data_IF_111354357663
#
_entry.id   IF_111354357663
#
_cell.length_a   1.000
_cell.length_b   1.000
_cell.length_c   1.000
_cell.angle_alpha   90.00
_cell.angle_beta   90.00
_cell.angle_gamma   90.00
#
_symmetry.space_group_name_H-M   'P 1'
#
loop_
_entity.id
_entity.type
_entity.pdbx_description
1 polymer ?
#
# COMPACT_ATOMS: atom_id res chain seq x y z
N UNK A 1 25.35 79.53 -7.22
CA UNK A 1 23.83 78.99 -6.71
C UNK A 1 23.34 78.50 -7.87
N UNK A 2 23.33 77.70 -8.30
CA UNK A 2 22.73 76.80 -9.70
C UNK A 2 21.81 75.97 -9.34
N UNK A 3 20.28 76.08 -9.48
CA UNK A 3 19.02 74.97 -9.42
C UNK A 3 19.27 73.73 -10.75
N UNK A 4 19.02 72.39 -10.08
CA UNK A 4 19.21 71.47 -11.08
C UNK A 4 18.41 71.59 -11.75
N UNK A 5 18.04 71.27 -13.64
CA UNK A 5 18.03 71.20 -14.74
C UNK A 5 16.76 69.74 -14.18
N UNK A 6 15.68 69.98 -14.29
CA UNK A 6 14.34 68.91 -14.00
C UNK A 6 14.45 68.36 -15.80
N UNK A 7 15.38 66.96 -16.29
CA UNK A 7 14.68 66.21 -17.63
C UNK A 7 13.77 65.25 -17.38
N UNK A 8 12.47 65.72 -17.90
CA UNK A 8 11.69 65.54 -18.13
C UNK A 8 11.29 64.37 -19.72
N UNK A 9 11.76 63.26 -18.86
CA UNK A 9 11.90 62.17 -19.97
C UNK A 9 10.25 61.28 -20.03
N UNK A 10 9.25 62.21 -21.08
CA UNK A 10 7.93 61.52 -21.31
C UNK A 10 8.72 60.29 -21.88
N UNK A 11 8.88 58.98 -21.09
CA UNK A 11 8.27 57.91 -21.71
C UNK A 11 7.02 57.54 -22.36
N UNK A 12 6.79 57.92 -23.91
CA UNK A 12 5.34 57.37 -24.20
C UNK A 12 5.35 55.87 -24.30
N UNK A 13 4.86 55.30 -23.77
CA UNK A 13 3.92 53.65 -23.97
C UNK A 13 3.01 53.09 -24.77
N UNK A 14 3.58 53.33 -26.24
CA UNK A 14 3.10 53.13 -27.36
C UNK A 14 2.28 51.99 -27.22
N UNK A 15 1.55 51.53 -27.01
CA UNK A 15 0.83 50.53 -27.30
C UNK A 15 0.28 49.86 -28.24
N UNK A 16 1.54 49.30 -28.97
CA UNK A 16 0.70 48.82 -30.52
C UNK A 16 -0.03 47.51 -30.21
N UNK A 17 -1.60 47.62 -30.49
CA UNK A 17 -2.48 46.85 -30.34
C UNK A 17 -2.54 46.24 -31.90
N UNK A 18 -1.64 45.07 -32.12
CA UNK A 18 -1.44 43.88 -33.15
C UNK A 18 -2.29 42.65 -33.17
N UNK A 19 -2.84 42.55 -33.84
CA UNK A 19 -3.80 40.68 -34.25
C UNK A 19 -2.46 40.06 -35.05
N UNK A 20 -2.11 38.89 -33.94
CA UNK A 20 -0.84 38.23 -34.55
C UNK A 20 -2.15 36.98 -35.09
N UNK A 21 -2.09 36.90 -36.57
CA UNK A 21 -2.83 35.26 -37.51
C UNK A 21 -1.76 34.18 -37.41
N UNK A 22 -1.67 33.69 -36.21
CA UNK A 22 -0.69 32.30 -37.22
C UNK A 22 -1.08 31.50 -37.92
N UNK A 23 -1.34 31.12 -38.79
CA UNK A 23 -2.16 30.06 -39.50
C UNK A 23 -0.17 29.36 -40.31
N UNK A 24 -0.70 28.19 -39.12
CA UNK A 24 -0.15 26.38 -39.63
C UNK A 24 -0.78 25.89 -41.19
N UNK A 25 0.12 25.95 -42.14
CA UNK A 25 -0.49 25.00 -42.95
C UNK A 25 0.37 24.01 -43.52
N UNK A 26 -0.86 22.96 -42.96
CA UNK A 26 0.20 21.41 -43.26
C UNK A 26 0.17 21.34 -45.06
N UNK A 27 1.27 22.09 -45.78
CA UNK A 27 1.70 21.98 -46.94
C UNK A 27 1.86 20.96 -47.55
N UNK A 28 2.62 19.85 -46.70
CA UNK A 28 3.23 18.42 -47.02
C UNK A 28 2.94 17.17 -46.35
N UNK A 29 1.96 17.59 -45.33
CA UNK A 29 1.69 16.26 -44.48
C UNK A 29 -0.22 15.64 -44.49
N UNK A 30 -0.95 17.05 -44.75
CA UNK A 30 -2.55 17.20 -44.65
C UNK A 30 -3.28 16.80 -43.76
N UNK A 31 -2.07 16.67 -42.48
CA UNK A 31 -2.78 16.50 -41.13
C UNK A 31 -2.46 14.86 -40.60
N UNK A 32 -1.92 13.83 -41.18
CA UNK A 32 -2.12 12.53 -40.70
C UNK A 32 -0.74 12.74 -39.83
N UNK A 33 0.35 13.40 -39.58
CA UNK A 33 0.91 12.96 -38.51
C UNK A 33 0.10 13.82 -37.13
N UNK A 34 -0.55 14.65 -37.38
CA UNK A 34 -1.26 15.27 -36.06
C UNK A 34 -2.44 13.97 -35.46
N UNK A 35 -2.74 13.35 -36.48
CA UNK A 35 -3.82 12.36 -36.00
C UNK A 35 -3.22 11.09 -35.96
N UNK A 36 -2.02 10.45 -36.65
CA UNK A 36 -1.34 9.25 -35.88
C UNK A 36 -0.66 9.63 -34.60
N UNK A 37 -0.23 11.20 -34.11
CA UNK A 37 0.15 11.46 -32.66
C UNK A 37 -0.80 11.34 -32.08
N UNK A 38 -2.14 11.45 -32.07
CA UNK A 38 -3.22 11.66 -31.56
C UNK A 38 -3.87 10.84 -31.38
N UNK A 39 -3.88 9.37 -32.02
CA UNK A 39 -4.06 8.30 -31.98
C UNK A 39 -2.63 7.32 -31.10
N UNK A 40 -1.64 7.65 -31.15
CA UNK A 40 -0.86 6.84 -30.43
C UNK A 40 -0.95 7.50 -29.00
N UNK A 41 -0.97 8.56 -28.75
CA UNK A 41 -1.28 9.05 -27.49
C UNK A 41 -2.83 8.67 -26.83
N UNK A 42 -3.91 8.52 -28.04
CA UNK A 42 -5.31 7.41 -27.28
C UNK A 42 -4.69 6.43 -27.08
N UNK A 43 -4.18 5.74 -27.68
CA UNK A 43 -4.08 4.15 -27.36
C UNK A 43 -2.52 4.25 -26.26
N UNK A 44 -1.96 5.17 -25.96
CA UNK A 44 -0.90 5.15 -24.56
C UNK A 44 -1.59 5.28 -23.60
N UNK A 45 -2.99 6.22 -23.64
CA UNK A 45 -4.07 5.96 -22.09
C UNK A 45 -4.87 4.76 -21.84
N UNK A 46 -4.91 4.15 -23.34
CA UNK A 46 -6.02 3.24 -23.04
C UNK A 46 -4.94 2.11 -22.46
N UNK A 47 -3.73 1.64 -22.63
CA UNK A 47 -2.98 0.97 -22.27
C UNK A 47 -2.64 1.07 -20.79
N UNK A 48 -2.25 2.60 -20.26
CA UNK A 48 -1.99 3.11 -19.10
C UNK A 48 -3.34 2.34 -17.94
N UNK A 49 -4.51 2.86 -18.56
CA UNK A 49 -5.59 2.12 -17.97
C UNK A 49 -5.98 0.89 -17.28
N UNK A 50 -5.41 -0.11 -18.20
CA UNK A 50 -5.48 -1.61 -18.79
C UNK A 50 -3.98 -2.18 -17.41
N UNK A 51 -3.03 -1.57 -17.31
CA UNK A 51 -1.84 -1.51 -16.61
C UNK A 51 -2.41 -1.26 -15.39
N UNK A 52 -3.10 -0.15 -15.14
CA UNK A 52 -3.29 0.46 -13.50
C UNK A 52 -4.89 -0.91 -12.95
N UNK A 53 -5.84 -1.18 -14.14
CA UNK A 53 -6.67 -2.04 -13.73
C UNK A 53 -6.13 -3.68 -13.55
N UNK A 54 -5.46 -3.74 -14.10
CA UNK A 54 -4.16 -5.19 -14.09
C UNK A 54 -3.65 -5.51 -12.51
N UNK A 55 -3.13 -4.21 -12.22
CA UNK A 55 -2.23 -4.03 -10.68
C UNK A 55 -2.91 -4.13 -9.80
N UNK A 56 -4.09 -3.33 -9.81
CA UNK A 56 -5.23 -3.29 -8.41
C UNK A 56 -5.92 -4.21 -8.18
N UNK A 57 -5.74 -5.35 -9.50
CA UNK A 57 -6.56 -6.81 -9.36
C UNK A 57 -5.95 -7.19 -8.84
N UNK A 58 -4.25 -7.60 -9.35
CA UNK A 58 -3.33 -8.20 -8.28
C UNK A 58 -2.88 -7.67 -6.85
N UNK A 59 -3.07 -6.79 -6.81
CA UNK A 59 -2.82 -6.02 -5.27
C UNK A 59 -4.16 -6.90 -4.33
N UNK A 60 -5.71 -6.47 -5.02
CA UNK A 60 -6.63 -6.96 -4.40
C UNK A 60 -6.76 -8.49 -4.43
N UNK A 61 -5.85 -9.19 -4.87
CA UNK A 61 -6.04 -10.71 -5.03
C UNK A 61 -5.09 -11.17 -3.75
N UNK A 62 -3.83 -10.42 -3.84
CA UNK A 62 -2.39 -10.21 -2.89
C UNK A 62 -3.20 -10.67 -1.56
N UNK A 63 -3.47 -9.35 -0.99
CA UNK A 63 -4.25 -8.61 0.34
C UNK A 63 -5.54 -9.72 0.65
N UNK A 64 -6.16 -10.37 -0.50
CA UNK A 64 -7.29 -11.49 0.18
C UNK A 64 -6.77 -12.40 0.55
N UNK A 65 -5.41 -12.85 0.04
CA UNK A 65 -4.94 -14.16 -0.32
C UNK A 65 -4.20 -13.45 1.28
N UNK A 66 -3.50 -13.00 1.73
CA UNK A 66 -2.81 -12.60 2.58
C UNK A 66 -3.89 -12.70 4.23
N UNK A 67 -4.61 -11.84 3.80
CA UNK A 67 -6.29 -11.67 4.82
C UNK A 67 -6.52 -13.52 5.31
N UNK A 68 -6.94 -14.43 4.33
CA UNK A 68 -7.15 -15.58 4.25
C UNK A 68 -6.39 -16.17 5.28
N UNK A 69 -5.01 -16.21 5.00
CA UNK A 69 -3.75 -17.19 5.31
C UNK A 69 -3.81 -16.57 6.94
N UNK A 70 -4.08 -15.57 7.04
CA UNK A 70 -3.51 -14.86 8.73
C UNK A 70 -5.26 -15.29 9.53
N UNK A 71 -6.25 -15.32 8.84
CA UNK A 71 -7.34 -16.08 9.28
C UNK A 71 -7.38 -17.43 9.51
N UNK A 72 -6.92 -17.76 8.96
CA UNK A 72 -6.74 -19.52 9.49
C UNK A 72 -5.95 -19.84 9.96
N UNK A 73 -4.69 -19.53 10.41
CA UNK A 73 -3.63 -19.30 11.17
C UNK A 73 -3.81 -18.92 12.45
N UNK A 74 -4.72 -17.57 12.69
CA UNK A 74 -5.10 -17.01 13.67
C UNK A 74 -6.22 -18.15 14.73
N UNK A 75 -7.14 -18.41 13.48
CA UNK A 75 -8.40 -19.44 14.14
C UNK A 75 -7.52 -20.93 15.05
N UNK A 76 -6.31 -21.46 13.88
CA UNK A 76 -6.12 -22.83 14.06
C UNK A 76 -5.33 -22.22 16.03
N UNK A 77 -4.20 -20.85 16.05
CA UNK A 77 -3.73 -21.37 17.01
C UNK A 77 -4.77 -21.11 18.17
N UNK A 78 -6.21 -20.64 18.07
CA UNK A 78 -6.99 -20.53 18.58
C UNK A 78 -7.80 -21.05 19.70
N UNK A 79 -8.23 -22.23 18.25
CA UNK A 79 -9.40 -23.01 18.26
C UNK A 79 -8.22 -24.46 18.45
N UNK A 80 -7.51 -24.72 18.28
CA UNK A 80 -6.45 -25.74 18.47
C UNK A 80 -5.55 -25.41 19.57
N UNK A 81 -4.66 -25.04 19.16
CA UNK A 81 -2.59 -24.92 19.76
C UNK A 81 -3.22 -24.88 21.31
N UNK A 82 -3.63 -23.03 21.47
CA UNK A 82 -4.12 -23.10 22.78
C UNK A 82 -4.03 -23.99 23.82
N UNK A 83 -5.59 -24.35 23.47
CA UNK A 83 -6.55 -25.56 24.19
C UNK A 83 -5.24 -26.48 24.91
N UNK A 84 -4.91 -27.10 23.69
CA UNK A 84 -3.74 -28.24 23.49
C UNK A 84 -2.21 -27.83 24.53
N UNK A 85 -2.13 -27.32 24.45
CA UNK A 85 -0.61 -26.61 24.98
C UNK A 85 -1.23 -26.53 26.38
N UNK A 86 -2.42 -25.90 26.51
CA UNK A 86 -3.37 -26.00 28.10
C UNK A 86 -3.33 -26.68 28.91
N UNK A 87 -3.88 -27.93 27.85
CA UNK A 87 -3.89 -29.38 28.54
C UNK A 87 -2.83 -30.38 28.53
N UNK A 88 -1.47 -29.95 28.01
CA UNK A 88 -0.62 -30.78 27.71
C UNK A 88 0.34 -29.99 28.95
N UNK A 89 0.03 -28.49 29.69
CA UNK A 89 0.52 -27.94 31.20
C UNK A 89 0.01 -27.87 31.94
N UNK A 90 -1.41 -28.76 32.25
CA UNK A 90 -2.20 -29.33 32.86
C UNK A 90 -1.53 -30.96 33.30
N UNK A 91 -1.27 -31.63 32.31
CA UNK A 91 -1.17 -33.13 32.65
C UNK A 91 0.57 -33.18 32.93
N UNK A 92 1.58 -32.04 32.67
CA UNK A 92 2.71 -32.12 32.99
C UNK A 92 3.09 -31.63 34.47
N UNK A 93 1.69 -31.16 34.92
CA UNK A 93 1.64 -30.72 36.40
C UNK A 93 1.70 -31.85 37.31
N UNK A 94 0.90 -32.47 36.85
CA UNK A 94 0.33 -33.69 37.45
C UNK A 94 1.06 -34.75 37.27
N UNK A 95 1.83 -34.89 36.21
CA UNK A 95 3.07 -35.41 35.96
C UNK A 95 4.27 -34.78 37.29
N UNK A 96 4.64 -34.10 37.54
CA UNK A 96 5.43 -33.35 38.16
C UNK A 96 4.82 -33.59 39.60
N UNK A 97 3.31 -33.29 39.76
CA UNK A 97 3.43 -33.66 41.67
C UNK A 97 2.98 -35.12 41.73
N UNK A 98 2.91 -36.41 40.76
CA UNK A 98 3.37 -37.64 41.07
C UNK A 98 4.77 -37.95 40.96
N UNK A 99 6.24 -37.28 41.20
CA UNK A 99 7.42 -37.28 41.26
C UNK A 99 8.17 -38.45 39.82
N UNK A 100 7.16 -37.92 38.57
CA UNK A 100 7.28 -38.53 37.39
C UNK A 100 8.13 -37.58 36.43
N UNK A 101 8.27 -36.39 36.08
CA UNK A 101 8.86 -35.46 35.23
C UNK A 101 9.66 -34.13 36.82
N UNK A 102 11.06 -34.08 36.02
CA UNK A 102 12.04 -33.37 36.63
C UNK A 102 11.24 -31.49 36.83
N UNK A 103 11.34 -30.71 37.73
CA UNK A 103 11.47 -28.91 38.04
C UNK A 103 11.85 -28.71 36.73
N UNK A 104 12.82 -28.98 36.04
CA UNK A 104 13.40 -28.42 35.19
C UNK A 104 12.81 -28.64 34.07
N UNK A 105 12.39 -30.05 33.83
CA UNK A 105 11.17 -30.43 32.09
C UNK A 105 10.13 -29.52 32.55
N UNK A 106 8.90 -29.28 33.53
CA UNK A 106 8.29 -28.29 34.34
C UNK A 106 7.91 -26.64 34.06
N UNK A 107 9.46 -26.82 33.97
CA UNK A 107 9.84 -25.13 33.54
C UNK A 107 10.13 -24.98 32.22
N UNK A 108 10.52 -25.96 31.69
CA UNK A 108 10.82 -26.13 30.01
C UNK A 108 9.17 -25.95 29.36
N UNK A 109 8.27 -26.93 29.94
CA UNK A 109 7.20 -26.66 29.37
C UNK A 109 6.51 -25.20 29.55
N UNK A 110 6.80 -24.77 30.54
CA UNK A 110 5.74 -23.25 31.15
C UNK A 110 6.60 -22.36 30.20
N UNK A 111 7.50 -22.19 29.87
CA UNK A 111 8.10 -21.52 28.64
C UNK A 111 7.67 -21.47 27.79
N UNK A 112 7.56 -22.85 27.18
CA UNK A 112 6.88 -23.23 25.76
C UNK A 112 5.55 -22.28 25.83
N UNK A 113 4.68 -22.95 26.52
CA UNK A 113 2.81 -22.78 26.94
C UNK A 113 3.33 -20.89 26.28
N UNK A 114 3.95 -20.22 27.18
CA UNK A 114 4.19 -18.80 27.22
C UNK A 114 4.81 -18.67 25.76
N UNK A 115 5.64 -19.08 25.38
CA UNK A 115 5.92 -18.78 23.98
C UNK A 115 4.87 -19.12 23.17
N UNK A 116 3.94 -20.21 22.72
CA UNK A 116 2.71 -20.65 22.13
C UNK A 116 1.52 -19.38 22.22
N UNK A 117 1.38 -18.90 23.49
CA UNK A 117 0.29 -17.68 23.92
C UNK A 117 0.66 -16.47 22.92
N UNK A 118 2.71 -16.26 23.05
CA UNK A 118 2.73 -14.94 22.34
C UNK A 118 2.60 -14.93 21.24
N UNK A 119 3.00 -16.36 20.45
CA UNK A 119 2.82 -16.49 18.92
C UNK A 119 1.33 -16.65 18.65
N UNK A 120 0.01 -16.79 19.36
CA UNK A 120 -1.06 -16.60 19.25
C UNK A 120 -1.47 -15.24 18.83
N UNK A 121 -1.08 -14.34 19.85
CA UNK A 121 -0.88 -12.98 20.19
C UNK A 121 -0.30 -12.60 18.93
N UNK A 122 0.40 -12.71 18.31
CA UNK A 122 0.85 -12.15 17.01
C UNK A 122 0.50 -12.43 15.77
N UNK A 123 0.00 -13.89 15.48
CA UNK A 123 -1.11 -14.39 14.76
C UNK A 123 -2.29 -13.45 14.66
N UNK A 124 -2.77 -13.35 15.68
CA UNK A 124 -4.12 -12.33 15.60
C UNK A 124 -4.06 -10.86 15.57
N UNK A 125 -2.20 -10.36 15.37
CA UNK A 125 -2.23 -9.09 15.60
C UNK A 125 -1.99 -9.16 14.06
N UNK A 126 -1.45 -9.97 13.23
CA UNK A 126 -1.26 -10.67 11.97
C UNK A 126 -2.59 -10.41 11.04
N UNK A 127 -3.28 -11.09 11.66
CA UNK A 127 -4.55 -11.27 11.39
C UNK A 127 -5.36 -9.42 10.76
N UNK A 128 -4.95 -8.90 11.98
CA UNK A 128 -5.97 -7.73 11.99
C UNK A 128 -5.43 -6.30 11.17
N UNK A 129 -3.93 -6.53 10.64
CA UNK A 129 -3.19 -5.66 9.88
C UNK A 129 -3.81 -6.04 8.34
N UNK A 130 -3.96 -7.35 8.15
CA UNK A 130 -4.52 -8.12 6.60
C UNK A 130 -5.59 -7.73 6.76
N UNK A 131 -6.54 -7.83 7.70
CA UNK A 131 -8.17 -7.62 7.65
C UNK A 131 -7.74 -5.46 7.44
N UNK A 132 -7.34 -4.74 8.00
CA UNK A 132 -7.05 -3.21 7.57
C UNK A 132 -6.36 -3.34 5.90
N UNK A 133 -5.48 -3.48 5.68
CA UNK A 133 -4.93 -3.83 4.29
C UNK A 133 -6.06 -3.82 3.41
N UNK A 134 -6.47 -5.29 3.43
CA UNK A 134 -7.50 -5.28 2.68
C UNK A 134 -8.84 -4.71 2.69
N UNK A 135 -9.35 -4.13 3.50
CA UNK A 135 -10.49 -2.74 3.44
C UNK A 135 -9.43 -1.36 3.08
N UNK A 136 -8.48 -1.23 2.81
CA UNK A 136 -7.55 -0.10 2.48
C UNK A 136 -7.50 -0.51 1.03
N UNK A 137 -7.32 -1.32 0.32
CA UNK A 137 -7.22 -2.08 -0.68
C UNK A 137 -8.64 -1.54 -1.40
N UNK A 138 -9.80 -2.60 -0.62
CA UNK A 138 -10.91 -1.56 -1.40
C UNK A 138 -11.75 -0.68 -1.50
N UNK A 139 -11.38 0.19 -0.76
CA UNK A 139 -11.50 1.78 -1.37
C UNK A 139 -10.83 2.26 -2.04
N UNK A 140 -9.54 1.62 -2.50
CA UNK A 140 -8.88 2.27 -3.54
C UNK A 140 -7.38 2.98 -2.73
N UNK A 141 -7.54 3.05 -1.70
CA UNK A 141 -5.99 3.33 -1.24
C UNK A 141 -4.92 2.36 -0.22
N UNK A 142 -4.16 1.62 -1.26
CA UNK A 142 -2.85 0.64 -1.13
C UNK A 142 -2.26 1.99 -0.42
N UNK A 143 -2.26 1.14 0.96
CA UNK A 143 -1.29 1.30 2.34
C UNK A 143 0.47 1.04 1.34
N UNK A 144 1.03 1.96 0.60
CA UNK A 144 2.58 1.57 0.47
C UNK A 144 3.27 1.45 1.44
N UNK A 145 3.65 -0.07 2.02
CA UNK A 145 4.70 -0.19 2.77
C UNK A 145 4.58 -0.50 4.11
N UNK A 146 4.06 -1.69 4.60
CA UNK A 146 4.85 -1.75 6.01
C UNK A 146 5.26 -3.27 6.22
#
# INVERSE_FOLDING_TARGET
MQPPLASNSTTGEDTLKGYELEFRLPIFDFGDARRANAEAVYLAALNRTAIVIAEAQSHLRESYLAYRTTYDLARHYRDEIVPLRKTIAEENLLRYNGMLISVFELLADAREQVSCVRQAIGAQRDFWQADALLRSTLIGRPVEGV
#
